data_IF_871427212484
#
_entry.id   IF_871427212484
#
_cell.length_a   1.000
_cell.length_b   1.000
_cell.length_c   1.000
_cell.angle_alpha   90.00
_cell.angle_beta   90.00
_cell.angle_gamma   90.00
#
_symmetry.space_group_name_H-M   'P 1'
#
loop_
_entity.id
_entity.type
_entity.pdbx_description
1 polymer ?
#
# COMPACT_ATOMS: atom_id res chain seq x y z
N UNK A 1 -44.73 8.22 17.54
CA UNK A 1 -44.51 7.29 16.70
C UNK A 1 -42.79 7.34 16.37
N UNK A 2 -42.52 5.64 17.02
CA UNK A 2 -41.02 5.26 16.55
C UNK A 2 -41.30 4.70 15.36
N UNK A 3 -40.03 5.21 14.54
CA UNK A 3 -40.18 4.29 12.90
C UNK A 3 -39.10 2.99 13.45
N UNK A 4 -39.71 2.32 13.67
CA UNK A 4 -38.89 0.87 13.26
C UNK A 4 -38.16 0.83 12.12
N UNK A 5 -37.01 0.93 11.91
CA UNK A 5 -36.19 0.95 10.82
C UNK A 5 -36.14 -0.82 10.49
N UNK A 6 -36.42 -1.37 9.36
CA UNK A 6 -36.30 -2.65 9.92
C UNK A 6 -35.06 -3.14 10.03
N UNK A 7 -34.55 -4.11 10.68
CA UNK A 7 -33.24 -4.82 10.96
C UNK A 7 -32.83 -5.05 9.11
N UNK A 8 -31.53 -5.11 8.84
CA UNK A 8 -30.82 -5.52 7.35
C UNK A 8 -31.18 -6.91 7.84
N UNK A 9 -31.78 -7.56 6.70
CA UNK A 9 -31.77 -9.54 6.52
C UNK A 9 -30.31 -9.70 6.52
N UNK A 10 -30.18 -10.85 6.97
CA UNK A 10 -28.84 -11.52 7.75
C UNK A 10 -28.08 -11.37 5.91
N UNK A 11 -28.75 -11.23 4.79
CA UNK A 11 -28.07 -11.25 3.52
C UNK A 11 -28.18 -9.47 3.24
N UNK A 12 -28.35 -8.53 3.88
CA UNK A 12 -27.86 -7.56 2.80
C UNK A 12 -26.63 -6.93 3.85
N UNK A 13 -26.13 -6.88 5.06
CA UNK A 13 -24.74 -6.52 5.44
C UNK A 13 -23.84 -6.97 4.91
N UNK A 14 -23.92 -8.45 4.80
CA UNK A 14 -23.01 -9.56 2.99
C UNK A 14 -22.96 -9.15 2.75
N UNK A 15 -23.54 -8.35 1.24
CA UNK A 15 -23.69 -7.98 0.29
C UNK A 15 -22.75 -6.79 0.34
N UNK A 16 -22.99 -5.80 1.21
CA UNK A 16 -22.17 -4.51 1.42
C UNK A 16 -20.86 -5.12 2.32
N UNK A 17 -20.67 -5.79 3.11
CA UNK A 17 -18.98 -5.99 3.46
C UNK A 17 -18.08 -6.90 2.36
N UNK A 18 -18.99 -7.69 1.59
CA UNK A 18 -18.31 -8.47 0.21
C UNK A 18 -18.01 -7.24 -0.50
N UNK A 19 -19.01 -5.75 -1.23
CA UNK A 19 -18.77 -5.39 -1.68
C UNK A 19 -17.40 -4.54 -1.73
N UNK A 20 -17.18 -3.96 -0.57
CA UNK A 20 -16.53 -3.47 0.26
C UNK A 20 -14.89 -3.89 0.39
N UNK A 21 -15.06 -5.40 0.82
CA UNK A 21 -13.74 -6.03 0.49
C UNK A 21 -13.39 -6.49 -1.11
N UNK A 22 -14.11 -6.30 -1.56
CA UNK A 22 -13.70 -5.83 -3.22
C UNK A 22 -13.05 -4.54 -3.60
N UNK A 23 -13.74 -3.48 -2.99
CA UNK A 23 -12.80 -1.87 -3.18
C UNK A 23 -11.20 -2.07 -2.37
N UNK A 24 -11.29 -2.47 -1.49
CA UNK A 24 -9.65 -2.85 -0.44
C UNK A 24 -8.47 -3.07 -1.81
N UNK A 25 -8.66 -3.66 -2.58
CA UNK A 25 -7.90 -3.89 -3.71
C UNK A 25 -7.83 -3.32 -4.94
N UNK A 26 -9.00 -1.77 -5.04
CA UNK A 26 -9.26 -1.24 -6.03
C UNK A 26 -8.96 0.33 -6.17
N UNK A 27 -9.39 0.64 -4.37
CA UNK A 27 -9.00 1.90 -4.09
C UNK A 27 -8.01 1.63 -3.02
N UNK A 28 -6.78 1.51 -2.87
CA UNK A 28 -6.15 0.97 -2.16
C UNK A 28 -5.54 1.94 -0.82
N UNK A 29 -5.46 3.32 -1.33
CA UNK A 29 -5.15 4.41 -0.49
C UNK A 29 -6.49 4.79 0.75
N UNK A 30 -7.86 4.21 0.39
CA UNK A 30 -9.48 4.00 1.17
C UNK A 30 -9.37 2.67 1.45
N UNK A 31 -8.43 1.45 1.71
CA UNK A 31 -8.23 -0.04 2.13
C UNK A 31 -8.86 -0.04 3.58
N UNK A 32 -7.67 0.77 4.49
CA UNK A 32 -8.17 0.36 5.51
C UNK A 32 -9.85 1.27 6.33
N UNK A 33 -10.34 2.06 5.54
CA UNK A 33 -11.72 2.54 5.82
C UNK A 33 -12.90 1.62 5.10
N UNK A 34 -12.65 0.82 4.05
CA UNK A 34 -13.39 -0.19 3.81
C UNK A 34 -13.66 -1.44 4.76
N UNK A 35 -12.63 -1.68 4.98
CA UNK A 35 -12.42 -2.90 5.83
C UNK A 35 -12.79 -2.59 7.10
N UNK A 36 -12.72 -1.45 7.75
CA UNK A 36 -13.33 -0.77 8.77
C UNK A 36 -14.32 -0.88 9.17
N UNK A 37 -15.16 -0.16 8.00
CA UNK A 37 -16.90 -0.05 7.72
C UNK A 37 -16.99 -1.64 7.28
N UNK A 38 -16.22 -2.59 6.69
CA UNK A 38 -17.32 -4.04 6.83
C UNK A 38 -17.03 -4.61 7.94
N UNK A 39 -16.18 -4.67 8.77
CA UNK A 39 -16.13 -4.86 10.06
C UNK A 39 -17.31 -4.30 10.76
N UNK A 40 -17.73 -3.34 10.73
CA UNK A 40 -18.40 -2.38 11.37
C UNK A 40 -19.94 -2.94 11.16
N UNK A 41 -20.28 -3.10 9.64
CA UNK A 41 -21.85 -3.80 9.28
C UNK A 41 -21.83 -5.63 9.47
N UNK A 42 -20.49 -5.93 9.50
CA UNK A 42 -20.67 -7.44 9.62
C UNK A 42 -20.91 -7.77 11.08
N UNK A 43 -20.74 -6.33 12.26
CA UNK A 43 -20.35 -6.70 13.73
C UNK A 43 -21.91 -7.32 14.35
N UNK A 44 -22.96 -7.08 13.78
CA UNK A 44 -24.27 -7.87 14.69
C UNK A 44 -24.49 -9.06 13.92
N UNK A 45 -24.04 -9.26 12.48
CA UNK A 45 -24.32 -11.10 12.02
C UNK A 45 -22.78 -12.16 11.98
N UNK A 46 -21.66 -11.29 12.47
CA UNK A 46 -20.55 -11.68 12.64
C UNK A 46 -19.60 -11.59 13.15
N UNK A 47 -19.47 -11.32 14.41
CA UNK A 47 -18.77 -10.79 15.56
C UNK A 47 -17.15 -11.62 15.62
N UNK A 48 -16.44 -10.89 16.13
CA UNK A 48 -14.92 -11.70 16.01
C UNK A 48 -14.62 -13.03 16.96
N UNK A 49 -15.96 -13.10 17.95
CA UNK A 49 -15.82 -14.19 18.58
C UNK A 49 -16.58 -15.25 17.57
N UNK A 50 -17.81 -14.89 16.88
CA UNK A 50 -18.30 -15.95 15.89
C UNK A 50 -18.10 -16.58 15.40
N UNK A 51 -16.53 -16.30 14.72
CA UNK A 51 -15.80 -16.22 13.51
C UNK A 51 -14.88 -17.17 13.85
N UNK A 52 -14.49 -17.07 15.50
CA UNK A 52 -13.43 -17.94 16.13
C UNK A 52 -14.24 -19.16 16.15
N UNK A 53 -15.14 -19.04 16.64
CA UNK A 53 -15.74 -20.02 16.77
C UNK A 53 -16.24 -21.14 15.98
N UNK A 54 -16.61 -20.08 14.16
CA UNK A 54 -16.52 -20.96 13.16
C UNK A 54 -15.18 -21.54 12.60
N UNK A 55 -13.89 -21.43 13.14
CA UNK A 55 -12.73 -21.44 12.38
C UNK A 55 -12.43 -22.63 13.69
N UNK A 56 -12.92 -23.01 14.91
CA UNK A 56 -12.58 -23.86 15.63
C UNK A 56 -13.42 -25.17 15.26
N UNK A 57 -14.26 -24.75 14.94
CA UNK A 57 -15.67 -25.80 14.24
C UNK A 57 -15.29 -26.42 13.52
N UNK A 58 -14.38 -25.73 12.64
CA UNK A 58 -13.70 -26.52 11.14
C UNK A 58 -12.23 -27.01 11.09
N UNK A 59 -11.44 -26.93 12.31
CA UNK A 59 -10.26 -27.14 13.09
C UNK A 59 -10.43 -28.22 13.66
N UNK A 60 -11.83 -28.07 14.45
CA UNK A 60 -12.44 -29.77 14.80
C UNK A 60 -12.74 -30.74 14.12
N UNK A 61 -13.33 -30.28 12.94
CA UNK A 61 -14.28 -31.40 12.12
C UNK A 61 -13.18 -31.83 10.81
N UNK A 62 -11.94 -31.37 11.09
CA UNK A 62 -10.89 -32.15 10.45
C UNK A 62 -10.25 -33.03 11.00
N UNK A 63 -10.02 -32.74 12.42
CA UNK A 63 -9.35 -33.77 13.35
C UNK A 63 -10.21 -34.61 13.99
N UNK A 64 -11.76 -34.87 14.10
CA UNK A 64 -12.34 -35.57 15.22
C UNK A 64 -12.32 -37.06 14.21
N UNK A 65 -12.17 -37.37 12.55
CA UNK A 65 -11.95 -38.45 11.91
C UNK A 65 -10.82 -39.48 12.66
N UNK A 66 -9.44 -38.70 13.05
CA UNK A 66 -8.96 -39.51 13.36
C UNK A 66 -8.51 -39.93 14.81
N UNK A 67 -9.21 -39.01 15.57
CA UNK A 67 -9.84 -39.79 17.32
C UNK A 67 -10.47 -40.61 16.67
N UNK A 68 -11.95 -40.37 16.25
CA UNK A 68 -12.95 -41.52 15.82
C UNK A 68 -12.06 -42.85 15.68
N UNK A 69 -10.93 -42.88 14.85
CA UNK A 69 -10.31 -43.98 14.04
C UNK A 69 -9.56 -44.67 15.52
N UNK A 70 -8.70 -43.89 16.30
CA UNK A 70 -7.94 -44.05 17.46
C UNK A 70 -9.56 -45.04 18.58
N UNK A 71 -10.13 -44.40 18.72
CA UNK A 71 -11.57 -44.95 19.37
C UNK A 71 -12.21 -46.21 18.95
N UNK A 72 -11.96 -46.48 18.01
CA UNK A 72 -12.25 -47.91 17.12
C UNK A 72 -11.60 -48.49 17.30
N UNK A 73 -10.08 -48.38 16.81
CA UNK A 73 -8.56 -48.98 17.01
C UNK A 73 -8.42 -49.78 18.96
N UNK A 74 -9.07 -48.82 19.51
CA UNK A 74 -9.28 -49.01 21.25
C UNK A 74 -10.20 -49.58 21.81
N UNK A 75 -11.48 -49.98 21.05
CA UNK A 75 -12.36 -50.80 21.16
C UNK A 75 -13.44 -49.89 21.79
N UNK A 76 -13.58 -48.93 22.53
CA UNK A 76 -14.02 -47.74 22.81
C UNK A 76 -15.80 -47.10 22.15
N UNK A 77 -16.71 -47.87 22.04
CA UNK A 77 -17.58 -47.42 21.12
C UNK A 77 -18.53 -46.74 21.89
N UNK A 78 -18.94 -46.16 22.96
CA UNK A 78 -19.20 -45.02 23.46
C UNK A 78 -18.35 -43.87 23.05
N UNK A 79 -17.48 -43.88 22.96
CA UNK A 79 -16.36 -42.57 22.61
C UNK A 79 -16.96 -42.30 21.38
N UNK A 80 -16.56 -43.45 20.34
CA UNK A 80 -16.66 -43.39 19.03
C UNK A 80 -18.39 -42.61 18.88
N UNK A 81 -19.28 -43.37 18.93
CA UNK A 81 -21.32 -42.46 19.11
C UNK A 81 -20.99 -41.52 19.73
N UNK A 82 -20.47 -40.58 20.39
CA UNK A 82 -19.94 -39.47 21.08
C UNK A 82 -18.94 -38.52 20.38
N UNK A 83 -18.02 -38.87 19.30
CA UNK A 83 -17.36 -38.50 18.92
C UNK A 83 -18.20 -38.24 17.04
N UNK A 84 -18.41 -38.86 16.90
CA UNK A 84 -19.65 -38.81 15.68
C UNK A 84 -20.86 -37.92 15.52
N UNK A 85 -21.49 -37.98 16.72
CA UNK A 85 -22.41 -36.74 16.36
C UNK A 85 -21.61 -35.19 16.82
N UNK A 86 -20.76 -35.29 17.65
CA UNK A 86 -19.91 -34.08 17.36
C UNK A 86 -19.70 -33.69 16.05
N UNK A 87 -18.78 -34.94 15.38
CA UNK A 87 -18.56 -34.19 14.08
C UNK A 87 -19.50 -34.12 13.00
N UNK A 88 -20.85 -34.67 13.32
CA UNK A 88 -22.07 -34.09 12.23
C UNK A 88 -22.69 -32.55 13.12
N UNK A 89 -22.78 -32.68 14.43
CA UNK A 89 -23.07 -31.47 14.67
C UNK A 89 -21.99 -30.18 13.80
N UNK A 90 -20.87 -30.36 14.07
CA UNK A 90 -19.63 -29.46 13.17
C UNK A 90 -19.98 -29.21 11.72
N UNK A 91 -20.29 -30.51 11.03
CA UNK A 91 -20.39 -30.33 9.85
C UNK A 91 -21.93 -29.94 9.27
N UNK A 92 -22.90 -29.85 10.34
CA UNK A 92 -23.98 -29.58 9.72
C UNK A 92 -23.74 -27.53 10.05
N UNK A 93 -22.85 -26.81 11.15
CA UNK A 93 -22.80 -25.95 11.61
C UNK A 93 -21.73 -24.95 10.29
N UNK A 94 -20.94 -25.68 9.39
CA UNK A 94 -20.44 -25.52 8.67
C UNK A 94 -21.09 -25.60 7.39
N UNK A 95 -21.94 -26.44 7.07
CA UNK A 95 -23.14 -26.30 6.13
C UNK A 95 -23.78 -24.85 5.59
N UNK A 96 -24.41 -24.42 6.77
CA UNK A 96 -25.23 -23.41 7.12
C UNK A 96 -24.84 -22.12 7.31
N UNK A 97 -23.30 -22.15 7.34
CA UNK A 97 -22.11 -20.96 8.20
C UNK A 97 -21.30 -20.81 7.72
N UNK A 98 -20.64 -21.62 6.54
CA UNK A 98 -19.21 -22.16 6.03
C UNK A 98 -19.24 -21.04 5.19
N UNK A 99 -19.89 -20.09 4.60
CA UNK A 99 -19.72 -18.59 3.80
C UNK A 99 -19.39 -17.77 4.84
N UNK A 100 -20.11 -17.70 6.22
CA UNK A 100 -19.59 -16.63 7.26
C UNK A 100 -17.79 -17.09 7.65
N UNK A 101 -17.65 -18.00 7.77
CA UNK A 101 -16.36 -18.32 7.81
C UNK A 101 -15.59 -18.01 7.16
N UNK A 102 -15.73 -17.75 5.38
CA UNK A 102 -15.12 -17.61 4.68
C UNK A 102 -14.68 -16.35 4.75
N UNK A 103 -16.06 -15.49 5.03
CA UNK A 103 -15.94 -14.05 4.98
C UNK A 103 -15.32 -13.34 5.83
N UNK A 104 -15.57 -14.11 7.21
CA UNK A 104 -14.74 -13.54 8.54
C UNK A 104 -13.07 -13.66 8.56
N UNK A 105 -12.94 -14.73 7.36
CA UNK A 105 -11.53 -14.99 6.75
C UNK A 105 -10.87 -13.22 6.44
N UNK A 106 -11.31 -13.11 5.23
CA UNK A 106 -11.08 -11.91 4.32
C UNK A 106 -11.36 -10.51 5.51
N UNK A 107 -12.21 -10.74 6.59
CA UNK A 107 -12.59 -9.84 7.38
C UNK A 107 -11.22 -9.32 8.68
N UNK A 108 -10.75 -10.57 9.03
CA UNK A 108 -9.74 -10.81 10.15
C UNK A 108 -8.73 -11.25 10.18
N UNK A 109 -8.30 -12.04 9.23
CA UNK A 109 -6.94 -12.98 8.67
C UNK A 109 -6.23 -12.20 7.51
N UNK A 110 -7.25 -11.92 6.72
CA UNK A 110 -6.31 -10.86 5.33
C UNK A 110 -5.57 -10.17 5.78
N UNK A 111 -4.15 -10.68 5.45
CA UNK A 111 -3.15 -9.15 5.67
C UNK A 111 -2.20 -9.17 4.62
N UNK A 112 -3.66 -9.01 3.22
CA UNK A 112 -2.60 -8.36 2.25
C UNK A 112 -2.11 -7.32 1.62
N UNK A 113 -0.98 -6.53 1.52
CA UNK A 113 -0.60 -5.23 0.98
C UNK A 113 -0.84 -5.56 -0.57
N UNK A 114 -1.95 -4.56 -0.66
CA UNK A 114 -2.61 -4.38 -2.61
C UNK A 114 -1.72 -3.54 -2.76
N UNK A 115 -1.25 -4.09 -4.33
CA UNK A 115 -0.97 -3.20 -5.32
C UNK A 115 -2.39 -2.42 -5.86
N UNK A 116 -2.32 -0.65 -6.52
CA UNK A 116 -3.50 -0.03 -6.81
C UNK A 116 -3.25 -0.06 -8.54
N UNK A 117 -4.19 -1.15 -9.11
CA UNK A 117 -4.94 -1.36 -10.53
C UNK A 117 -4.25 -0.25 -11.09
N UNK A 118 -4.96 1.25 -10.40
CA UNK A 118 -4.54 2.14 -12.01
C UNK A 118 -3.78 2.92 -11.39
N UNK A 119 -2.34 2.61 -10.48
CA UNK A 119 -1.02 3.21 -10.44
C UNK A 119 -0.25 2.70 -12.03
N UNK A 120 0.36 4.05 -13.02
CA UNK A 120 0.94 3.37 -13.41
C UNK A 120 2.42 3.08 -13.60
N UNK A 121 3.04 2.07 -14.57
CA UNK A 121 3.98 1.38 -14.48
C UNK A 121 3.90 0.03 -13.90
N UNK A 122 2.69 -0.34 -13.11
CA UNK A 122 2.02 -1.75 -12.42
C UNK A 122 1.02 -2.77 -13.08
N UNK A 123 0.82 -2.63 -14.09
CA UNK A 123 0.00 -3.88 -14.48
C UNK A 123 0.44 -4.73 -14.79
N UNK A 124 1.58 -4.99 -15.03
CA UNK A 124 2.55 -6.72 -14.54
C UNK A 124 2.36 -6.79 -13.43
N UNK A 125 2.69 -6.31 -12.29
CA UNK A 125 2.13 -6.76 -11.33
C UNK A 125 1.08 -7.31 -10.91
N UNK A 126 -0.18 -7.26 -11.23
CA UNK A 126 -1.07 -7.99 -11.26
C UNK A 126 -1.55 -9.30 -12.55
N UNK A 127 -0.47 -9.19 -13.68
CA UNK A 127 -0.64 -9.70 -14.54
C UNK A 127 -1.69 -9.30 -15.78
N UNK A 128 -2.03 -8.23 -15.53
CA UNK A 128 -2.60 -7.24 -16.74
C UNK A 128 -2.44 -6.63 -17.48
N UNK A 129 -3.00 -6.71 -18.34
CA UNK A 129 -2.56 -5.87 -19.96
C UNK A 129 -3.29 -4.88 -19.60
N UNK A 130 -2.48 -4.02 -20.67
CA UNK A 130 -2.80 -2.49 -20.53
C UNK A 130 -3.89 -2.14 -21.03
N UNK A 131 -4.49 -2.65 -21.86
CA UNK A 131 -6.38 -2.36 -22.36
C UNK A 131 -7.38 -3.34 -21.52
N UNK A 132 -6.71 -3.45 -20.01
CA UNK A 132 -8.04 -4.03 -19.49
C UNK A 132 -8.40 -3.54 -18.30
N UNK A 133 -7.36 -2.07 -18.20
CA UNK A 133 -7.16 -1.17 -17.38
C UNK A 133 -8.52 -0.23 -17.34
N UNK A 134 -9.10 0.22 -18.33
CA UNK A 134 -10.15 0.86 -18.88
C UNK A 134 -11.53 0.14 -18.77
N UNK A 135 -11.83 -1.00 -18.97
CA UNK A 135 -12.97 -1.60 -18.48
C UNK A 135 -12.91 -2.06 -16.83
N UNK A 136 -11.81 -2.28 -16.18
CA UNK A 136 -11.60 -2.63 -15.05
C UNK A 136 -11.78 -0.67 -14.30
N UNK A 137 -11.70 0.10 -14.61
CA UNK A 137 -11.96 1.24 -14.05
C UNK A 137 -13.44 1.59 -13.97
N UNK A 138 -14.17 1.53 -15.32
CA UNK A 138 -15.49 1.58 -15.62
C UNK A 138 -16.52 0.42 -14.30
N UNK A 139 -15.67 -1.00 -14.35
CA UNK A 139 -16.63 -1.69 -13.37
C UNK A 139 -16.25 -1.05 -12.18
N UNK A 140 -14.90 -0.96 -11.61
CA UNK A 140 -14.93 -0.39 -10.35
C UNK A 140 -15.75 0.93 -10.24
N UNK A 141 -15.88 1.86 -10.98
CA UNK A 141 -17.07 3.12 -10.74
C UNK A 141 -18.30 2.50 -10.68
N UNK A 142 -18.89 1.75 -11.10
CA UNK A 142 -20.19 0.54 -11.24
C UNK A 142 -20.27 0.60 -9.60
N UNK A 143 -18.51 -0.18 -9.19
CA UNK A 143 -19.18 -0.89 -7.78
C UNK A 143 -19.61 0.15 -7.00
N UNK A 144 -18.32 1.09 -7.23
CA UNK A 144 -18.96 2.59 -6.18
C UNK A 144 -20.58 3.38 -6.42
N UNK A 145 -20.74 3.06 -7.41
CA UNK A 145 -22.50 3.43 -7.55
C UNK A 145 -23.02 2.68 -6.60
N UNK A 146 -23.01 1.45 -6.38
CA UNK A 146 -23.32 0.33 -5.57
C UNK A 146 -23.61 0.33 -4.26
N UNK A 147 -22.25 0.71 -3.84
CA UNK A 147 -22.18 1.35 -2.42
C UNK A 147 -22.58 2.19 -2.16
N UNK A 148 -22.88 3.69 -2.76
CA UNK A 148 -23.23 4.63 -2.47
C UNK A 148 -25.00 4.40 -2.81
N UNK A 149 -25.65 3.60 -2.60
CA UNK A 149 -26.95 2.68 -2.26
C UNK A 149 -27.53 2.08 -1.51
N UNK A 150 -26.03 0.68 -1.38
CA UNK A 150 -26.34 0.00 -0.16
C UNK A 150 -25.85 0.46 0.98
N UNK A 151 -25.16 1.58 1.41
CA UNK A 151 -24.46 2.07 2.46
C UNK A 151 -24.34 3.65 2.05
N UNK A 152 -26.19 3.95 2.68
CA UNK A 152 -25.87 5.93 2.86
C UNK A 152 -25.04 6.76 4.02
N UNK A 153 -24.58 6.31 4.90
CA UNK A 153 -23.87 6.74 5.77
C UNK A 153 -22.68 7.27 4.82
N UNK A 154 -22.31 6.57 3.81
CA UNK A 154 -20.72 7.11 3.74
C UNK A 154 -21.21 7.25 1.65
N UNK A 155 -22.34 7.31 1.51
CA UNK A 155 -22.46 7.68 0.03
C UNK A 155 -21.73 9.17 -0.53
N UNK A 156 -21.44 9.89 0.56
CA UNK A 156 -20.56 11.28 0.28
C UNK A 156 -19.15 10.55 -0.59
N UNK A 157 -18.51 9.76 0.48
CA UNK A 157 -17.21 9.41 -0.16
C UNK A 157 -17.11 8.61 -1.19
N UNK A 158 -18.27 7.33 -1.51
CA UNK A 158 -18.39 6.87 -2.65
C UNK A 158 -18.26 7.46 -3.59
N UNK A 159 -18.95 8.84 -3.75
CA UNK A 159 -19.41 9.26 -4.79
C UNK A 159 -17.98 10.54 -4.90
N UNK A 160 -17.62 10.67 -4.28
CA UNK A 160 -16.14 11.56 -4.64
C UNK A 160 -15.08 10.54 -4.97
N UNK A 161 -15.19 9.02 -4.38
CA UNK A 161 -13.82 8.41 -4.94
C UNK A 161 -14.32 7.83 -6.68
N UNK A 162 -15.71 8.09 -6.77
CA UNK A 162 -16.13 7.66 -8.16
C UNK A 162 -15.83 8.92 -8.97
N UNK A 163 -16.31 9.53 -8.77
CA UNK A 163 -15.86 10.99 -9.48
C UNK A 163 -14.22 10.76 -9.97
N UNK A 164 -13.17 11.39 -8.48
CA UNK A 164 -11.92 10.53 -8.77
C UNK A 164 -11.50 9.60 -9.76
N UNK A 165 -12.16 8.22 -9.36
CA UNK A 165 -11.72 7.53 -10.16
C UNK A 165 -12.09 7.44 -11.63
N UNK A 166 -13.21 7.89 -12.32
CA UNK A 166 -13.60 8.73 -13.39
C UNK A 166 -12.81 9.71 -14.45
N UNK A 167 -11.77 10.47 -13.69
CA UNK A 167 -11.10 11.49 -13.81
C UNK A 167 -9.58 10.99 -14.29
N UNK A 168 -9.56 9.71 -13.82
CA UNK A 168 -7.84 8.97 -14.19
C UNK A 168 -8.08 9.00 -16.04
N UNK A 169 -6.84 9.71 -16.25
CA UNK A 169 -6.51 9.31 -17.21
C UNK A 169 -5.57 7.94 -17.99
N UNK A 170 -6.70 7.33 -18.50
CA UNK A 170 -6.04 6.10 -19.01
C UNK A 170 -5.06 6.67 -20.62
N UNK A 171 -3.61 6.46 -20.13
CA UNK A 171 -2.86 6.65 -21.22
C UNK A 171 -3.41 5.96 -22.56
N UNK A 172 -3.60 7.34 -22.81
CA UNK A 172 -4.04 6.07 -24.62
C UNK A 172 -2.71 5.49 -25.35
N UNK A 173 -3.54 4.29 -25.59
CA UNK A 173 -2.56 2.99 -26.06
C UNK A 173 -1.35 4.08 -27.63
N UNK A 174 -1.07 4.47 -27.70
CA UNK A 174 0.05 5.04 -28.42
C UNK A 174 0.63 4.25 -29.24
N UNK A 175 -0.04 3.96 -30.56
CA UNK A 175 1.07 3.40 -31.03
C UNK A 175 2.56 3.46 -31.23
N UNK A 176 3.86 2.66 -31.03
CA UNK A 176 5.03 3.28 -30.83
C UNK A 176 5.47 4.35 -31.76
N UNK A 177 5.62 5.10 -31.22
CA UNK A 177 6.05 6.32 -31.68
C UNK A 177 7.06 7.06 -30.90
N UNK A 178 7.80 6.74 -30.11
CA UNK A 178 8.94 7.00 -29.40
C UNK A 178 10.21 5.78 -29.57
N UNK A 179 11.53 6.47 -30.23
CA UNK A 179 12.38 5.61 -30.19
C UNK A 179 12.95 4.35 -29.10
N UNK A 180 12.72 5.04 -27.79
CA UNK A 180 12.80 4.03 -26.98
C UNK A 180 12.26 2.79 -26.59
N UNK A 181 10.94 2.91 -27.47
CA UNK A 181 9.92 2.09 -27.26
C UNK A 181 10.54 0.75 -27.99
N UNK A 182 10.72 1.65 -29.55
CA UNK A 182 11.08 0.66 -30.43
C UNK A 182 12.58 -0.40 -30.02
N UNK A 183 13.15 0.37 -29.46
CA UNK A 183 14.65 -0.24 -29.18
C UNK A 183 14.05 -0.66 -27.60
N UNK A 184 12.99 -0.69 -27.13
CA UNK A 184 12.19 -2.14 -25.67
C UNK A 184 12.20 -3.20 -26.60
N UNK A 185 11.21 -2.88 -27.46
CA UNK A 185 10.55 -4.05 -28.53
C UNK A 185 11.63 -4.51 -29.07
N UNK A 186 12.67 -4.20 -29.38
CA UNK A 186 14.03 -4.68 -30.51
C UNK A 186 15.24 -5.76 -28.90
N UNK A 187 14.76 -5.50 -28.03
CA UNK A 187 15.22 -5.95 -26.69
C UNK A 187 14.33 -7.59 -26.71
N UNK A 188 12.97 -7.55 -26.42
CA UNK A 188 12.36 -8.44 -25.92
C UNK A 188 12.00 -9.19 -27.46
N UNK A 189 12.05 -8.95 -28.80
CA UNK A 189 12.46 -9.92 -30.02
C UNK A 189 13.46 -10.39 -29.95
N UNK A 190 14.81 -9.85 -29.45
CA UNK A 190 15.76 -10.53 -28.94
C UNK A 190 15.96 -11.31 -28.04
N UNK A 191 15.35 -11.61 -26.73
CA UNK A 191 15.11 -11.98 -25.77
C UNK A 191 14.46 -13.26 -26.48
N UNK A 192 13.61 -13.29 -27.12
CA UNK A 192 12.38 -14.08 -27.26
C UNK A 192 13.12 -15.06 -28.85
N UNK A 193 14.02 -14.70 -29.15
CA UNK A 193 14.59 -15.03 -30.43
C UNK A 193 14.23 -15.08 -31.54
N UNK A 194 13.00 -13.78 -32.05
CA UNK A 194 12.17 -13.33 -33.15
C UNK A 194 13.19 -12.54 -33.74
N UNK A 195 13.59 -12.86 -35.07
CA UNK A 195 14.87 -11.90 -35.78
C UNK A 195 13.82 -11.71 -36.70
N UNK A 196 12.99 -12.20 -37.06
CA UNK A 196 11.87 -11.23 -37.93
C UNK A 196 11.31 -10.05 -37.66
N UNK A 197 10.99 -10.26 -36.27
CA UNK A 197 10.39 -9.58 -35.50
C UNK A 197 11.14 -7.90 -35.60
N UNK A 198 13.04 -8.41 -34.86
CA UNK A 198 13.50 -7.54 -34.86
C UNK A 198 14.24 -6.91 -36.10
N UNK A 199 14.40 -7.50 -37.69
CA UNK A 199 14.21 -6.65 -38.50
C UNK A 199 13.36 -5.77 -38.87
N UNK A 200 12.04 -6.24 -38.48
CA UNK A 200 11.01 -4.97 -38.93
C UNK A 200 11.52 -3.92 -37.99
N UNK A 201 11.44 -4.05 -36.55
CA UNK A 201 11.46 -2.59 -35.51
C UNK A 201 13.28 -2.02 -36.19
N UNK A 202 14.06 -2.84 -37.01
CA UNK A 202 15.07 -1.80 -37.23
C UNK A 202 14.70 -1.03 -38.52
N UNK A 203 13.92 -1.56 -39.29
CA UNK A 203 13.81 -1.06 -40.86
C UNK A 203 12.71 0.19 -40.05
N UNK A 204 12.21 0.02 -39.28
CA UNK A 204 11.26 1.35 -38.71
C UNK A 204 12.40 2.07 -37.86
N UNK A 205 13.15 1.63 -37.08
CA UNK A 205 14.31 2.76 -36.39
C UNK A 205 15.10 3.70 -37.71
N UNK A 206 15.55 2.69 -38.80
CA UNK A 206 15.84 3.62 -39.86
C UNK A 206 15.32 4.33 -40.81
N UNK A 207 13.99 3.77 -41.16
CA UNK A 207 13.08 4.81 -41.60
C UNK A 207 12.41 6.01 -40.80
N UNK A 208 12.90 5.91 -39.41
CA UNK A 208 12.29 7.33 -38.83
C UNK A 208 13.45 8.33 -38.83
N UNK A 209 14.58 7.82 -39.47
CA UNK A 209 15.57 9.36 -39.20
C UNK A 209 16.63 9.49 -38.20
N UNK A 210 16.76 8.66 -37.14
CA UNK A 210 17.43 8.56 -36.08
C UNK A 210 18.94 8.83 -36.03
N UNK A 211 19.64 10.19 -36.16
CA UNK A 211 20.78 10.74 -35.93
C UNK A 211 20.90 11.21 -34.61
N UNK A 212 22.14 11.27 -34.03
CA UNK A 212 21.92 11.43 -32.55
C UNK A 212 21.17 13.10 -31.84
N UNK A 213 19.74 12.93 -31.87
CA UNK A 213 18.97 14.12 -32.06
C UNK A 213 18.85 14.59 -30.29
N UNK A 214 19.08 15.65 -30.14
CA UNK A 214 18.75 16.31 -28.95
C UNK A 214 17.38 16.16 -29.01
N UNK A 215 16.87 16.01 -27.39
CA UNK A 215 15.46 15.27 -27.08
C UNK A 215 14.47 15.82 -27.41
N UNK A 216 14.12 14.71 -28.27
CA UNK A 216 12.63 14.58 -28.89
C UNK A 216 11.46 14.69 -27.45
N UNK A 217 11.02 16.00 -27.57
CA UNK A 217 10.13 16.41 -26.47
C UNK A 217 9.42 15.00 -26.36
N UNK A 218 9.44 14.73 -25.02
CA UNK A 218 8.92 13.58 -24.08
C UNK A 218 7.18 14.33 -24.59
N UNK A 219 5.88 13.56 -24.89
CA UNK A 219 4.93 13.65 -24.80
C UNK A 219 4.75 13.84 -24.20
N UNK A 220 4.10 15.57 -23.35
CA UNK A 220 4.32 16.20 -22.15
C UNK A 220 2.50 15.51 -21.91
N UNK A 221 2.39 14.70 -20.81
CA UNK A 221 1.03 14.47 -20.38
C UNK A 221 1.14 15.75 -19.53
N UNK A 222 0.04 16.67 -20.04
CA UNK A 222 0.16 18.07 -19.20
C UNK A 222 0.05 17.76 -18.16
N UNK A 223 1.06 18.75 -17.54
CA UNK A 223 1.81 18.29 -16.36
C UNK A 223 0.51 19.47 -15.50
N UNK A 224 -0.56 18.99 -14.63
CA UNK A 224 -1.22 19.86 -14.03
C UNK A 224 -0.67 19.83 -12.61
N UNK A 225 -0.06 21.12 -12.00
CA UNK A 225 0.76 20.87 -11.08
C UNK A 225 -0.18 20.34 -9.65
N UNK A 226 0.07 19.63 -9.04
CA UNK A 226 -0.96 19.16 -8.30
C UNK A 226 -0.53 20.36 -7.16
N UNK A 227 -2.40 20.06 -6.90
CA UNK A 227 -2.48 21.11 -5.80
C UNK A 227 -1.47 20.67 -3.95
N UNK A 228 -1.67 22.18 -3.04
CA UNK A 228 -0.95 21.95 -2.40
C UNK A 228 -1.47 20.87 -0.86
N UNK A 229 -0.36 20.68 -0.38
CA UNK A 229 -0.91 19.73 0.68
C UNK A 229 -1.17 20.00 2.24
N UNK A 230 -1.25 21.61 2.01
CA UNK A 230 -1.05 22.20 3.45
C UNK A 230 -2.56 22.13 3.89
N UNK A 231 -2.62 22.33 5.05
CA UNK A 231 -3.78 22.38 5.84
C UNK A 231 -3.67 23.34 7.43
N UNK A 232 -4.60 23.87 7.53
CA UNK A 232 -4.31 24.28 9.34
C UNK A 232 -4.76 23.26 10.43
N UNK A 233 -4.16 22.94 11.33
CA UNK A 233 -4.41 21.94 12.43
C UNK A 233 -5.29 22.48 13.36
N UNK A 234 -6.10 22.41 14.04
CA UNK A 234 -6.62 22.96 15.44
C UNK A 234 -5.68 22.81 16.43
N UNK A 235 -5.58 23.90 17.45
CA UNK A 235 -5.07 23.77 18.49
C UNK A 235 -5.42 22.72 19.90
N UNK A 236 -6.41 21.86 19.40
CA UNK A 236 -6.80 21.00 20.20
C UNK A 236 -6.01 19.47 19.42
N UNK A 237 -5.96 19.82 17.93
CA UNK A 237 -5.46 18.83 17.81
C UNK A 237 -4.07 18.88 17.71
N UNK A 238 -3.52 19.57 17.47
CA UNK A 238 -1.87 20.05 17.87
C UNK A 238 -1.64 19.29 19.51
N UNK A 239 -2.60 19.95 20.03
CA UNK A 239 -1.86 19.28 21.76
C UNK A 239 -2.52 17.51 22.18
N UNK A 240 -3.42 17.19 21.68
CA UNK A 240 -3.28 15.61 21.45
C UNK A 240 -2.62 14.92 20.43
N UNK A 241 -1.85 15.74 19.49
CA UNK A 241 -0.63 15.10 19.28
C UNK A 241 0.53 15.30 19.41
N UNK A 242 0.90 15.98 20.28
CA UNK A 242 2.17 16.31 20.92
C UNK A 242 1.42 15.13 22.02
N UNK A 243 0.63 14.74 22.82
CA UNK A 243 0.52 14.20 23.88
C UNK A 243 0.90 12.53 23.27
N UNK A 244 1.04 12.08 21.95
CA UNK A 244 1.35 11.28 21.09
C UNK A 244 2.55 11.08 20.58
N UNK A 245 3.31 12.23 20.89
CA UNK A 245 4.64 12.79 20.60
C UNK A 245 4.58 12.91 19.23
N UNK A 246 3.76 13.25 18.14
CA UNK A 246 3.61 14.07 17.24
C UNK A 246 3.97 15.35 17.23
N UNK A 247 4.61 16.25 16.29
CA UNK A 247 4.68 17.50 15.95
C UNK A 247 4.09 18.14 14.60
N UNK A 248 3.61 19.06 14.77
CA UNK A 248 3.75 19.35 13.37
C UNK A 248 4.51 19.80 12.18
N UNK A 249 4.70 19.58 11.22
CA UNK A 249 5.89 19.48 10.51
C UNK A 249 5.66 20.53 8.99
N UNK A 250 6.39 21.48 8.52
CA UNK A 250 5.59 22.01 6.96
C UNK A 250 7.07 21.65 6.00
N UNK A 251 6.88 20.93 4.93
CA UNK A 251 7.32 20.95 4.18
C UNK A 251 7.10 22.32 2.62
N UNK A 252 8.02 22.76 2.37
CA UNK A 252 8.21 23.77 1.23
C UNK A 252 8.26 23.04 0.08
N UNK A 253 7.79 24.20 -1.36
CA UNK A 253 7.52 23.51 -2.59
C UNK A 253 9.06 23.55 -3.21
N UNK A 254 9.59 22.03 -3.47
CA UNK A 254 10.76 22.33 -4.23
C UNK A 254 10.15 21.44 -5.43
N UNK A 255 9.28 21.02 -6.52
CA UNK A 255 8.90 20.51 -6.92
C UNK A 255 9.64 20.85 -8.15
N UNK A 256 9.47 22.73 -8.88
CA UNK A 256 10.60 22.96 -9.70
C UNK A 256 11.91 22.22 -9.31
N UNK A 257 12.49 21.90 -8.32
CA UNK A 257 13.89 21.58 -8.82
C UNK A 257 14.27 20.51 -8.45
N UNK A 258 13.16 19.50 -8.58
CA UNK A 258 13.02 18.12 -9.47
C UNK A 258 12.35 17.67 -10.56
N UNK A 259 11.48 18.88 -11.49
CA UNK A 259 10.31 18.51 -12.17
C UNK A 259 11.06 17.75 -13.62
N UNK A 260 12.69 17.88 -13.85
CA UNK A 260 13.18 17.00 -15.26
C UNK A 260 13.52 15.63 -14.98
N UNK A 261 13.03 14.99 -13.67
CA UNK A 261 12.96 13.73 -13.07
C UNK A 261 11.69 12.89 -13.49
N UNK A 262 10.86 13.94 -12.88
CA UNK A 262 9.21 13.49 -13.21
C UNK A 262 8.96 12.53 -14.27
N UNK A 263 9.31 12.42 -15.35
CA UNK A 263 8.90 11.91 -16.57
C UNK A 263 9.16 10.70 -16.76
N UNK A 264 10.63 10.04 -15.71
CA UNK A 264 10.95 8.83 -15.84
C UNK A 264 10.36 8.40 -14.28
N UNK A 265 9.77 8.79 -12.91
CA UNK A 265 8.86 8.32 -12.10
C UNK A 265 8.03 7.51 -12.72
N UNK A 266 7.30 8.09 -13.59
CA UNK A 266 5.95 7.18 -14.46
C UNK A 266 6.63 6.29 -15.09
N UNK A 267 7.55 5.95 -15.77
CA UNK A 267 7.89 4.67 -16.25
C UNK A 267 8.82 3.61 -15.04
N UNK A 268 9.01 3.18 -14.23
CA UNK A 268 9.72 1.97 -14.03
C UNK A 268 10.69 1.29 -14.53
N UNK A 269 12.00 1.18 -14.21
CA UNK A 269 12.46 0.23 -15.34
C UNK A 269 12.81 -1.04 -14.51
N UNK A 270 12.96 -2.27 -15.14
CA UNK A 270 13.00 -3.32 -14.18
C UNK A 270 14.39 -3.86 -14.47
N UNK A 271 15.30 -3.23 -15.48
CA UNK A 271 16.27 -3.60 -16.30
C UNK A 271 17.89 -2.86 -15.63
N UNK A 272 18.34 -3.69 -15.18
CA UNK A 272 20.33 -3.03 -14.83
C UNK A 272 20.76 -3.54 -15.59
N UNK A 273 21.38 -2.32 -16.64
CA UNK A 273 21.89 -2.42 -17.71
C UNK A 273 22.66 -0.89 -17.22
N UNK A 274 23.84 -1.00 -17.53
CA UNK A 274 25.04 -0.01 -17.66
C UNK A 274 25.15 1.51 -18.45
N UNK A 275 24.30 1.17 -19.32
CA UNK A 275 23.35 2.31 -20.28
C UNK A 275 21.92 2.59 -19.73
N UNK A 276 21.12 2.17 -18.89
CA UNK A 276 19.91 2.48 -18.75
C UNK A 276 18.89 3.68 -18.31
N UNK A 277 18.27 3.89 -17.85
CA UNK A 277 17.37 4.99 -17.58
C UNK A 277 18.03 5.27 -16.14
N UNK A 278 18.89 4.29 -15.20
CA UNK A 278 19.52 4.91 -14.01
C UNK A 278 21.02 5.63 -14.79
N UNK A 279 21.78 5.52 -15.22
CA UNK A 279 22.63 6.26 -15.73
C UNK A 279 22.10 7.26 -16.54
N UNK A 280 21.40 7.64 -17.07
CA UNK A 280 20.77 8.64 -17.37
C UNK A 280 19.95 9.92 -16.65
N UNK A 281 19.23 9.12 -15.18
CA UNK A 281 19.00 9.56 -13.96
C UNK A 281 20.14 10.29 -13.47
N UNK A 282 21.34 9.46 -13.29
CA UNK A 282 23.11 9.91 -12.45
C UNK A 282 23.49 11.00 -13.09
N UNK A 283 23.13 10.94 -14.40
CA UNK A 283 23.77 11.54 -14.85
C UNK A 283 23.28 13.54 -15.39
N UNK A 284 21.27 13.45 -14.39
CA UNK A 284 21.01 14.51 -14.51
C UNK A 284 21.26 15.04 -13.31
N UNK A 285 21.82 14.47 -12.44
CA UNK A 285 21.93 15.00 -11.20
C UNK A 285 23.22 15.86 -10.88
N UNK A 286 23.25 16.85 -10.07
CA UNK A 286 24.29 17.44 -9.64
C UNK A 286 25.69 16.84 -9.53
N UNK A 287 27.55 16.92 -9.76
CA UNK A 287 27.92 16.52 -9.63
C UNK A 287 28.41 16.28 -8.38
N UNK A 288 28.43 17.20 -7.32
CA UNK A 288 28.65 17.48 -6.31
C UNK A 288 27.26 17.11 -5.46
N UNK A 289 26.34 16.21 -5.39
CA UNK A 289 25.25 15.63 -5.10
C UNK A 289 26.01 14.03 -4.36
N UNK A 290 26.32 14.24 -3.49
CA UNK A 290 26.52 12.98 -2.17
C UNK A 290 25.77 11.77 -2.72
N UNK A 291 26.78 10.60 -2.78
CA UNK A 291 26.25 9.05 -3.69
C UNK A 291 25.33 8.42 -3.01
N UNK A 292 25.46 8.28 -1.53
CA UNK A 292 23.69 7.97 -1.11
C UNK A 292 22.70 8.67 -1.40
N UNK A 293 22.53 9.79 -1.58
CA UNK A 293 21.70 11.09 -1.82
C UNK A 293 21.16 10.29 -3.07
N UNK A 294 22.37 10.29 -4.14
CA UNK A 294 22.43 10.37 -5.57
C UNK A 294 21.84 8.75 -5.91
N UNK A 295 22.19 7.59 -5.16
CA UNK A 295 21.47 6.18 -5.36
C UNK A 295 19.87 6.14 -4.68
N UNK A 296 19.84 6.93 -3.78
CA UNK A 296 18.41 7.24 -3.43
C UNK A 296 17.23 7.91 -4.38
N UNK A 297 17.95 9.21 -5.12
CA UNK A 297 17.63 9.25 -6.14
C UNK A 297 16.66 8.38 -7.00
N UNK A 298 18.03 7.91 -7.64
CA UNK A 298 17.91 7.10 -8.59
C UNK A 298 16.66 5.83 -8.36
N UNK A 299 16.91 5.17 -6.77
CA UNK A 299 16.15 4.33 -6.67
C UNK A 299 14.54 4.43 -6.76
N UNK A 300 14.40 5.41 -6.55
CA UNK A 300 12.92 5.99 -6.11
C UNK A 300 12.33 6.91 -7.38
N UNK A 301 13.36 7.30 -8.21
CA UNK A 301 12.96 7.55 -9.70
C UNK A 301 12.66 6.11 -10.67
N UNK A 302 13.77 5.07 -10.44
CA UNK A 302 13.77 4.86 -12.03
C UNK A 302 13.01 3.07 -11.05
N UNK A 303 13.06 2.79 -9.98
CA UNK A 303 12.67 1.18 -9.24
C UNK A 303 11.25 1.24 -8.90
N UNK A 304 10.48 0.14 -9.27
CA UNK A 304 8.95 0.23 -9.36
C UNK A 304 8.59 0.39 -7.49
N UNK A 305 8.79 1.62 -6.44
CA UNK A 305 8.54 2.00 -5.48
C UNK A 305 6.73 2.10 -5.16
N UNK A 306 6.41 1.64 -4.26
CA UNK A 306 4.60 1.53 -4.05
C UNK A 306 4.83 2.62 -2.41
N UNK A 307 3.72 3.43 -2.32
CA UNK A 307 2.80 3.78 -0.94
C UNK A 307 2.60 2.24 -0.27
N UNK A 308 2.72 2.65 1.49
CA UNK A 308 1.68 1.99 2.31
C UNK A 308 -0.10 1.77 1.63
N UNK A 309 -0.21 2.92 1.22
CA UNK A 309 -1.60 3.00 0.09
C UNK A 309 -1.75 2.28 -1.10
N UNK A 310 -0.64 1.31 -1.53
CA UNK A 310 -0.34 0.26 -2.57
C UNK A 310 -0.05 1.32 -3.88
N UNK A 311 -0.24 2.25 -3.56
CA UNK A 311 0.09 3.12 -5.67
C UNK A 311 1.22 3.42 -5.81
N UNK A 312 2.07 3.64 -6.63
CA UNK A 312 3.29 3.91 -6.95
C UNK A 312 3.60 5.48 -6.16
N UNK A 313 4.74 5.25 -5.52
CA UNK A 313 5.56 6.40 -4.81
C UNK A 313 6.01 7.64 -5.78
N UNK A 314 5.03 8.41 -5.74
CA UNK A 314 5.44 9.90 -6.15
C UNK A 314 6.10 10.80 -5.78
N UNK A 315 6.93 11.16 -5.06
CA UNK A 315 6.63 12.46 -3.86
C UNK A 315 5.60 13.72 -4.40
N UNK A 316 5.08 14.45 -3.59
CA UNK A 316 4.31 15.25 -4.32
C UNK A 316 5.09 16.47 -4.50
N UNK A 317 6.24 17.02 -3.50
CA UNK A 317 7.16 18.04 -3.86
C UNK A 317 6.46 19.04 -3.62
N UNK A 318 5.17 19.29 -3.61
CA UNK A 318 4.35 20.72 -3.40
C UNK A 318 4.53 20.95 -1.64
N UNK A 319 3.67 22.05 -1.26
CA UNK A 319 4.01 22.09 0.42
C UNK A 319 3.01 20.79 0.87
N UNK A 320 3.45 20.93 1.85
CA UNK A 320 3.08 19.64 2.60
C UNK A 320 3.31 19.86 4.00
N UNK A 321 1.84 20.02 4.89
CA UNK A 321 1.64 20.02 6.24
C UNK A 321 1.36 18.87 6.90
N UNK A 322 2.20 18.38 8.01
CA UNK A 322 1.67 16.82 8.30
C UNK A 322 2.11 16.92 9.69
N UNK A 323 1.94 15.73 10.67
CA UNK A 323 1.87 15.45 11.75
C UNK A 323 3.07 14.11 12.00
N UNK A 324 4.15 14.33 12.30
CA UNK A 324 5.59 13.36 12.43
C UNK A 324 5.98 13.41 13.95
N UNK A 325 6.16 11.78 14.12
CA UNK A 325 6.94 11.62 15.53
C UNK A 325 8.59 12.53 15.28
N UNK A 326 8.79 12.89 16.58
CA UNK A 326 9.97 13.84 16.51
C UNK A 326 11.01 13.17 17.38
N UNK A 327 11.26 12.05 18.36
CA UNK A 327 11.53 11.20 19.50
C UNK A 327 12.63 11.40 18.55
N UNK A 328 14.11 11.52 19.61
CA UNK A 328 15.57 11.45 19.48
C UNK A 328 15.60 9.90 18.88
N UNK A 329 16.73 9.70 18.13
CA UNK A 329 17.28 8.39 17.81
C UNK A 329 18.60 8.10 18.47
N UNK A 330 18.62 6.69 19.51
CA UNK A 330 19.18 6.13 20.09
C UNK A 330 20.13 5.12 19.62
N UNK A 331 21.10 4.67 20.26
CA UNK A 331 21.83 2.91 19.65
C UNK A 331 20.60 1.89 19.80
N UNK A 332 20.66 0.91 18.87
CA UNK A 332 19.91 -0.21 18.60
C UNK A 332 18.99 -0.48 20.07
N UNK A 333 18.06 -0.98 19.84
CA UNK A 333 17.24 -1.42 21.11
C UNK A 333 17.32 -0.25 22.77
N UNK A 334 17.87 1.13 22.40
CA UNK A 334 17.46 2.28 23.63
C UNK A 334 16.08 2.13 23.35
N UNK A 335 15.42 2.19 24.88
CA UNK A 335 14.27 2.61 25.08
C UNK A 335 13.83 3.89 24.29
N UNK A 336 13.45 4.19 23.13
CA UNK A 336 12.93 5.00 22.22
C UNK A 336 11.37 5.66 23.58
N UNK A 337 11.22 7.26 23.88
CA UNK A 337 10.79 7.35 24.80
C UNK A 337 9.29 7.32 24.88
N UNK A 338 8.86 7.37 25.90
CA UNK A 338 6.84 6.81 26.06
C UNK A 338 6.20 7.46 25.19
N UNK A 339 6.13 7.84 23.59
CA UNK A 339 5.27 8.55 23.14
C UNK A 339 3.78 7.59 22.95
N UNK A 340 2.76 8.29 22.87
CA UNK A 340 1.43 8.17 23.56
C UNK A 340 1.23 6.97 21.99
N UNK A 341 2.18 7.06 20.92
CA UNK A 341 1.52 6.97 19.67
C UNK A 341 1.62 5.04 19.54
N UNK A 342 2.71 4.68 20.04
CA UNK A 342 3.28 3.44 19.91
C UNK A 342 2.14 2.75 21.13
N UNK A 343 1.87 2.91 21.99
CA UNK A 343 1.01 2.63 23.21
C UNK A 343 -0.26 2.63 22.96
N UNK A 344 -1.13 3.67 21.89
CA UNK A 344 -2.45 3.66 21.06
C UNK A 344 -2.15 2.47 20.30
N UNK A 345 -1.13 2.35 19.25
CA UNK A 345 -0.99 1.51 18.39
C UNK A 345 -1.13 -0.32 18.96
N UNK A 346 -0.83 -0.36 20.20
CA UNK A 346 -1.06 -1.90 20.85
C UNK A 346 0.09 -2.20 20.53
N UNK A 347 1.73 -1.61 20.42
CA UNK A 347 2.85 -1.92 20.41
C UNK A 347 3.56 -1.60 21.52
N UNK A 348 4.00 -3.02 22.40
CA UNK A 348 4.99 -3.21 23.09
C UNK A 348 6.38 -2.24 23.18
N UNK A 349 7.03 -2.70 22.05
CA UNK A 349 8.05 -1.95 21.64
C UNK A 349 8.07 -1.50 19.89
N UNK A 350 8.72 -0.67 19.95
CA UNK A 350 9.35 0.19 18.64
C UNK A 350 10.41 -0.85 17.69
N UNK A 351 10.87 -1.72 18.39
CA UNK A 351 12.12 -2.32 17.80
C UNK A 351 11.98 -4.04 17.27
N UNK A 352 12.53 -4.16 16.74
CA UNK A 352 12.35 -5.63 15.94
C UNK A 352 10.93 -5.79 15.49
N UNK A 353 10.03 -5.13 14.82
CA UNK A 353 8.86 -5.48 14.14
C UNK A 353 9.24 -5.75 12.72
N UNK A 354 8.27 -6.84 12.29
CA UNK A 354 8.14 -6.78 11.38
C UNK A 354 7.76 -6.28 10.56
N UNK A 355 7.44 -5.36 9.43
CA UNK A 355 6.99 -4.72 7.98
C UNK A 355 5.19 -4.94 8.30
N UNK A 356 5.55 -6.12 8.25
CA UNK A 356 3.45 -7.14 7.93
C UNK A 356 3.02 -7.08 9.23
N UNK A 357 4.16 -6.72 10.48
CA UNK A 357 2.70 -6.98 11.87
C UNK A 357 2.46 -4.76 12.16
N UNK A 358 3.45 -3.97 11.35
CA UNK A 358 2.95 -2.98 11.47
C UNK A 358 2.13 -2.40 10.43
N UNK A 359 1.52 -3.03 9.07
CA UNK A 359 0.60 -2.62 8.17
C UNK A 359 -0.20 -3.09 9.06
N UNK A 360 -0.61 -3.99 9.86
CA UNK A 360 -1.97 -4.99 10.41
C UNK A 360 -2.27 -3.48 11.19
N UNK A 361 -1.59 -3.18 12.23
CA UNK A 361 -1.82 -2.34 13.21
C UNK A 361 -2.73 -0.90 12.77
N UNK A 362 -1.51 -0.55 11.20
CA UNK A 362 -1.85 0.72 10.86
C UNK A 362 -3.29 0.75 10.38
N UNK A 363 -3.54 -0.54 9.30
CA UNK A 363 -4.67 -0.12 8.58
C UNK A 363 -5.59 -0.84 10.16
N UNK A 364 -5.69 -1.05 10.86
CA UNK A 364 -6.71 -1.31 12.16
C UNK A 364 -6.89 -0.83 12.96
N UNK A 365 -6.33 0.05 13.71
CA UNK A 365 -5.72 0.94 13.99
C UNK A 365 -5.48 2.56 13.98
N UNK A 366 -5.16 2.85 12.71
CA UNK A 366 -5.00 4.15 12.37
C UNK A 366 -6.14 4.83 12.07
N UNK A 367 -7.19 4.55 11.39
CA UNK A 367 -8.25 5.18 11.64
C UNK A 367 -8.51 6.02 12.69
N UNK A 368 -9.20 4.94 13.64
CA UNK A 368 -9.59 5.21 15.14
C UNK A 368 -8.60 6.65 15.92
N UNK A 369 -6.89 6.36 15.27
CA UNK A 369 -5.91 7.50 16.24
C UNK A 369 -6.25 9.06 15.41
N UNK A 370 -6.15 8.73 14.36
CA UNK A 370 -6.67 10.00 13.23
C UNK A 370 -7.57 10.78 13.94
N UNK A 371 -8.96 9.96 14.27
CA UNK A 371 -10.29 10.35 14.65
C UNK A 371 -10.27 11.05 15.99
N UNK A 372 -9.19 10.29 17.08
CA UNK A 372 -8.95 10.86 17.89
C UNK A 372 -8.24 12.19 18.22
N UNK A 373 -7.20 12.19 17.29
CA UNK A 373 -7.05 13.90 16.95
C UNK A 373 -7.87 14.96 16.56
N UNK A 374 -8.79 14.29 16.30
CA UNK A 374 -9.69 15.26 15.86
C UNK A 374 -9.81 15.79 14.40
N UNK A 375 -9.05 14.80 13.87
CA UNK A 375 -9.08 14.52 12.28
C UNK A 375 -9.66 13.80 11.58
N UNK A 376 -10.35 14.06 10.01
CA UNK A 376 -10.59 13.68 9.14
C UNK A 376 -10.37 12.41 8.86
N UNK A 377 -10.62 11.16 8.82
CA UNK A 377 -9.70 9.77 8.50
C UNK A 377 -10.52 9.36 6.99
N UNK A 378 -10.77 10.39 6.36
CA UNK A 378 -11.41 10.46 4.80
C UNK A 378 -9.91 10.86 3.94
N UNK A 379 -9.34 11.95 4.72
CA UNK A 379 -8.36 13.03 4.00
C UNK A 379 -7.14 12.77 4.92
N UNK A 380 -6.75 12.42 5.99
CA UNK A 380 -5.10 11.64 6.54
C UNK A 380 -5.75 10.43 6.98
N UNK A 381 -4.22 9.80 6.95
CA UNK A 381 -3.97 8.47 6.97
C UNK A 381 -2.51 8.36 8.16
N UNK A 382 -2.27 7.46 8.70
CA UNK A 382 -1.54 7.25 9.83
C UNK A 382 -0.67 6.12 8.59
N UNK A 383 1.12 6.74 8.69
CA UNK A 383 1.93 5.25 7.85
C UNK A 383 3.33 5.11 8.59
N UNK A 384 3.97 4.58 8.54
CA UNK A 384 5.28 4.85 8.82
C UNK A 384 5.81 5.65 8.09
N UNK A 385 7.07 6.44 8.62
CA UNK A 385 7.52 8.21 8.31
C UNK A 385 7.80 7.82 6.30
N UNK A 386 7.48 8.52 5.58
CA UNK A 386 7.83 8.14 4.36
C UNK A 386 9.36 8.86 3.88
N UNK A 387 9.29 8.13 3.04
CA UNK A 387 11.38 8.26 2.49
C UNK A 387 10.93 9.83 2.51
N UNK A 388 11.02 10.20 1.74
CA UNK A 388 10.99 11.69 1.23
C UNK A 388 11.13 12.90 2.62
N UNK A 389 9.87 12.61 3.38
CA UNK A 389 9.93 12.92 4.81
C UNK A 389 10.72 12.71 5.57
N UNK A 390 11.59 11.91 5.65
CA UNK A 390 12.44 10.89 6.53
C UNK A 390 13.48 11.75 6.08
N UNK A 391 14.23 12.00 4.78
CA UNK A 391 15.33 12.52 4.12
C UNK A 391 15.55 14.33 4.56
N UNK A 392 14.26 14.68 4.17
CA UNK A 392 14.28 16.04 4.68
C UNK A 392 14.56 16.64 6.50
N UNK A 393 13.69 15.56 7.15
CA UNK A 393 13.77 15.94 8.82
C UNK A 393 14.83 15.20 8.91
N UNK A 394 15.07 14.02 8.93
CA UNK A 394 15.92 13.43 9.35
C UNK A 394 17.37 14.33 9.52
N UNK A 395 17.95 15.44 8.37
CA UNK A 395 18.54 16.60 8.55
C UNK A 395 18.67 17.57 9.76
N UNK A 396 17.66 18.19 9.50
CA UNK A 396 16.87 18.97 10.29
C UNK A 396 16.96 18.66 12.00
N UNK A 397 16.49 17.02 12.47
CA UNK A 397 16.07 15.97 13.36
C UNK A 397 17.23 15.38 14.18
N UNK A 398 18.38 15.65 13.18
CA UNK A 398 19.62 14.60 13.78
C UNK A 398 19.17 12.91 13.44
N UNK A 399 18.50 12.04 12.78
CA UNK A 399 18.16 11.12 12.50
C UNK A 399 19.86 10.74 11.80
N UNK A 400 19.26 9.17 11.41
CA UNK A 400 19.87 8.44 10.86
C UNK A 400 21.73 8.35 11.10
N UNK A 401 21.91 9.00 12.68
CA UNK A 401 23.20 8.81 12.93
C UNK A 401 23.81 8.11 13.77
N UNK A 402 22.96 6.69 13.94
CA UNK A 402 22.88 5.50 14.53
C UNK A 402 23.10 4.05 13.40
N UNK A 403 23.74 3.35 14.07
CA UNK A 403 23.34 1.68 13.27
C UNK A 403 21.98 1.14 12.92
N UNK A 404 20.92 2.01 12.88
CA UNK A 404 20.04 1.71 13.29
C UNK A 404 19.01 1.35 11.70
N UNK A 405 17.98 0.78 11.26
CA UNK A 405 17.51 1.05 10.05
C UNK A 405 15.93 1.15 10.74
N UNK A 406 14.95 2.45 10.01
CA UNK A 406 13.91 2.77 10.21
C UNK A 406 12.95 2.60 8.76
N UNK A 407 11.63 1.92 9.31
CA UNK A 407 10.65 1.57 8.38
C UNK A 407 10.11 2.84 8.06
N UNK A 408 10.51 3.18 6.36
CA UNK A 408 10.01 3.95 5.72
C UNK A 408 8.80 3.34 5.07
N UNK A 409 8.15 4.44 4.58
CA UNK A 409 6.70 4.19 3.74
C UNK A 409 6.89 3.64 3.07
N UNK A 410 5.98 2.32 2.52
CA UNK A 410 5.85 1.71 1.12
C UNK A 410 6.79 0.43 0.91
N UNK A 411 6.78 0.07 -0.24
CA UNK A 411 7.07 -1.13 -0.61
C UNK A 411 8.38 -1.19 -2.30
N UNK A 412 9.46 -1.88 -2.33
CA UNK A 412 9.88 -2.13 -3.54
C UNK A 412 9.04 -3.61 -3.82
N UNK A 413 8.55 -3.54 -4.91
CA UNK A 413 8.04 -4.22 -5.77
C UNK A 413 9.61 -5.18 -6.67
N UNK A 414 9.10 -6.74 -6.67
CA UNK A 414 10.64 -6.87 -7.51
C UNK A 414 9.48 -7.77 -8.70
N UNK A 415 10.88 -8.26 -9.37
CA UNK A 415 10.34 -9.08 -10.88
C UNK A 415 9.23 -9.98 -10.50
N UNK A 416 9.67 -10.68 -9.29
CA UNK A 416 8.94 -11.92 -9.13
C UNK A 416 7.41 -11.44 -8.67
N UNK A 417 6.97 -10.25 -8.64
CA UNK A 417 5.93 -9.88 -7.46
C UNK A 417 6.33 -9.81 -6.01
N UNK A 418 7.04 -9.69 -5.99
CA UNK A 418 7.56 -9.94 -4.25
C UNK A 418 7.29 -8.75 -3.95
N UNK A 419 7.20 -8.12 -2.27
CA UNK A 419 7.44 -6.78 -2.23
C UNK A 419 8.68 -6.84 -1.01
N UNK A 420 9.24 -6.01 -0.96
CA UNK A 420 9.92 -5.79 -0.19
C UNK A 420 10.00 -4.68 0.86
N UNK A 421 10.30 -4.61 1.85
CA UNK A 421 9.60 -3.33 2.71
C UNK A 421 10.78 -1.92 2.29
N UNK A 422 10.67 -1.04 2.63
CA UNK A 422 11.70 0.28 2.20
C UNK A 422 12.21 0.30 3.95
N UNK A 423 13.35 0.39 4.05
CA UNK A 423 14.01 0.80 5.18
C UNK A 423 15.05 1.82 4.66
N UNK A 424 15.83 2.15 5.83
CA UNK A 424 16.71 3.32 5.78
C UNK A 424 17.04 4.16 6.97
N UNK A 425 18.48 4.81 6.63
CA UNK A 425 18.35 5.64 7.97
C UNK A 425 19.87 5.13 8.74
N UNK A 426 20.34 3.74 8.11
CA UNK A 426 21.50 3.29 8.71
C UNK A 426 22.85 4.14 8.52
N UNK A 427 23.16 4.74 9.31
CA UNK A 427 25.10 5.68 9.24
C UNK A 427 26.14 4.97 8.60
N UNK A 428 25.88 3.45 8.51
CA UNK A 428 26.72 3.17 7.82
C UNK A 428 26.61 2.57 6.17
N UNK A 429 25.50 3.14 5.37
CA UNK A 429 25.27 2.49 4.51
C UNK A 429 24.87 4.26 3.75
N UNK A 430 25.44 5.28 4.63
CA UNK A 430 24.83 6.72 4.21
C UNK A 430 24.18 7.31 5.39
N UNK A 431 23.31 7.34 6.05
CA UNK A 431 22.33 7.31 7.32
C UNK A 431 21.36 7.98 6.76
N UNK A 432 20.50 8.92 6.72
CA UNK A 432 19.61 9.58 6.43
C UNK A 432 19.07 9.23 4.67
N UNK A 433 20.36 9.36 4.30
CA UNK A 433 19.89 9.58 2.62
C UNK A 433 20.02 7.84 2.53
N UNK A 434 20.16 7.01 3.22
CA UNK A 434 20.18 5.16 2.59
C UNK A 434 18.67 5.12 2.94
N UNK A 435 18.62 4.01 1.49
CA UNK A 435 17.46 3.52 0.91
C UNK A 435 17.19 2.11 0.79
N UNK A 436 16.73 1.01 0.99
CA UNK A 436 16.89 -0.33 0.95
C UNK A 436 15.93 -1.00 1.12
N UNK A 437 15.65 -2.33 0.40
CA UNK A 437 14.25 -3.27 0.37
C UNK A 437 14.99 -4.08 1.08
N UNK A 438 13.92 -4.68 2.31
CA UNK A 438 14.07 -5.75 2.98
C UNK A 438 12.81 -6.34 2.98
N UNK A 439 12.62 -8.05 3.52
CA UNK A 439 11.90 -8.92 3.36
C UNK A 439 10.44 -8.06 4.64
N UNK A 440 9.55 -8.51 3.94
CA UNK A 440 8.68 -8.13 4.91
C UNK A 440 8.07 -8.37 6.37
N UNK A 441 8.72 -9.80 6.29
CA UNK A 441 8.86 -10.41 7.66
C UNK A 441 10.32 -10.27 8.45
N UNK A 442 10.86 -9.52 8.13
CA UNK A 442 12.31 -9.35 8.85
C UNK A 442 12.38 -8.40 10.45
N UNK A 443 12.29 -8.89 11.09
CA UNK A 443 12.45 -8.52 12.44
C UNK A 443 13.41 -7.94 13.52
N UNK A 444 14.37 -7.88 12.43
CA UNK A 444 15.67 -7.30 13.60
C UNK A 444 15.51 -6.30 14.75
N UNK A 445 16.30 -6.37 15.85
CA UNK A 445 16.36 -5.58 16.77
C UNK A 445 17.19 -4.31 16.12
N UNK A 446 17.35 -4.13 15.19
CA UNK A 446 18.27 -2.84 14.48
C UNK A 446 17.03 -1.65 13.71
N UNK A 447 15.91 -2.64 13.65
CA UNK A 447 14.80 -1.88 13.06
C UNK A 447 14.00 -1.11 13.86
N UNK A 448 13.86 0.30 13.44
CA UNK A 448 12.56 0.92 14.79
C UNK A 448 11.44 1.53 13.59
N UNK A 449 10.46 2.00 14.51
CA UNK A 449 9.48 2.41 13.52
C UNK A 449 9.42 3.36 14.38
N UNK A 450 8.80 4.48 13.28
CA UNK A 450 8.62 5.72 12.82
C UNK A 450 7.57 6.48 12.44
N UNK A 451 6.39 7.09 12.98
CA UNK A 451 5.23 7.00 11.94
C UNK A 451 5.32 8.72 11.58
N UNK A 452 4.22 8.78 10.64
CA UNK A 452 3.44 10.00 10.41
C UNK A 452 1.60 10.21 10.12
N UNK A 453 1.36 11.08 10.14
CA UNK A 453 0.26 11.31 9.80
C UNK A 453 -0.17 12.33 8.61
N UNK A 454 -0.29 12.17 7.21
CA UNK A 454 -0.38 12.60 6.07
C UNK A 454 -1.85 12.77 5.56
N UNK A 455 -1.90 13.49 4.35
CA UNK A 455 -2.61 13.63 3.48
C UNK A 455 -2.48 12.55 2.83
N UNK A 456 -3.91 11.72 2.65
CA UNK A 456 -4.18 10.20 1.75
C UNK A 456 -4.06 10.79 0.52
N UNK A 457 -4.20 12.25 -0.47
CA UNK A 457 -3.91 12.13 -1.61
C UNK A 457 -2.84 12.31 -2.48
N UNK A 458 -1.26 11.62 -1.03
CA UNK A 458 0.25 11.65 -1.14
C UNK A 458 0.19 9.83 -1.50
N UNK A 459 -1.12 9.85 -0.78
CA UNK A 459 -0.52 7.70 -1.19
C UNK A 459 -1.14 7.29 -2.42
N UNK A 460 -1.67 8.00 -3.75
CA UNK A 460 -2.50 7.67 -4.66
C UNK A 460 -1.22 8.58 -5.85
N UNK A 461 -1.76 7.77 -6.54
CA UNK A 461 -0.93 8.04 -8.16
C UNK A 461 -2.47 8.97 -9.10
N UNK A 462 -3.08 9.32 -8.18
CA UNK A 462 -4.47 9.65 -9.31
C UNK A 462 -5.57 10.25 -8.22
#
# INVERSE_FOLDING_TARGET
MTQHQPLPSSESWVKQAELLLELLALDTAYADLYLRRARQLAAAGLSPVDYRALKLADEGAHSLPGRIQQAIDGGKWSEVRALAEELDAKKRLLDDRGFLRSLGEKLHEKDEIHVDPFSPGFHWFQRREQREVGPLRDATAAKFGQAARLDPDWRRLYQEREEALRSVRLGESSAPKTSLDLEQQARDALAAGSFSALQKIAERIEATGAGPTEPSSAQTVPEVDPTPLTGTFESETLRKARALGLEAEHLDNVRDRFRFLLPYLWRPVFFEGNSGPEARVRAMLPGDTPDALRDRIVMLVTRPILTSGGARFVPPLVEEDMLVETFEEGPAGTPVGKNGLAEALGLESRWGLARRALERLLQTRGPGIVESLGLDPWKFRLVSVPPDLFGVLGERRGWGRNEIWTHLDGYLATRERKLLALVGGDVRYGGVQDLVGVGVGYDSDRLLARFAIVDRRRLRAW
#
